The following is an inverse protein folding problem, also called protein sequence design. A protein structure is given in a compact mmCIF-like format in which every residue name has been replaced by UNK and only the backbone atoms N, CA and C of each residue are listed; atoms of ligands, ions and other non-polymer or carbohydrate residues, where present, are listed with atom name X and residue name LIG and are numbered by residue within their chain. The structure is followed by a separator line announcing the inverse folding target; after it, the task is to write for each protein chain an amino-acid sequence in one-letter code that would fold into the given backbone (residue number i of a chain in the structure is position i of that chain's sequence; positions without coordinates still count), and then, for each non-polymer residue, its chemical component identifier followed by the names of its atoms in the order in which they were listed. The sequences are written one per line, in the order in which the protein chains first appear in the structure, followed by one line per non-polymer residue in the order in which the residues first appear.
data_IF_108180191720
#
_entry.id   IF_108180191720
#
_cell.length_a   1.000
_cell.length_b   1.000
_cell.length_c   1.000
_cell.angle_alpha   90.00
_cell.angle_beta   90.00
_cell.angle_gamma   90.00
#
_symmetry.space_group_name_H-M   'P 1'
#
loop_
_entity.id
_entity.type
_entity.pdbx_description
1 polymer ?
#
# COMPACT_ATOMS: atom_id res chain seq x y z
N UNK A 1 51.24 60.60 -32.72
CA UNK A 1 50.77 58.99 -32.41
C UNK A 1 50.88 58.41 -30.87
N UNK A 2 49.09 58.36 -30.89
CA UNK A 2 48.39 57.81 -29.73
C UNK A 2 47.26 58.50 -29.16
N UNK A 3 46.11 57.40 -29.41
CA UNK A 3 44.96 57.89 -29.24
C UNK A 3 44.20 58.34 -27.73
N UNK A 4 43.25 58.75 -27.63
CA UNK A 4 42.02 58.90 -26.30
C UNK A 4 41.31 60.24 -26.59
N UNK A 5 40.06 60.01 -26.48
CA UNK A 5 38.58 59.26 -26.53
C UNK A 5 37.42 59.50 -25.99
N UNK A 6 36.45 59.28 -27.11
CA UNK A 6 35.22 59.80 -26.59
C UNK A 6 34.59 60.19 -25.39
N UNK A 7 33.75 61.39 -25.45
CA UNK A 7 32.49 61.26 -25.29
C UNK A 7 31.80 61.35 -23.43
N UNK A 8 31.60 62.29 -23.21
CA UNK A 8 31.19 62.56 -21.91
C UNK A 8 29.52 62.95 -22.46
N UNK A 9 28.84 62.23 -21.10
CA UNK A 9 28.00 62.28 -20.39
C UNK A 9 26.51 62.65 -20.60
N UNK A 10 25.54 61.78 -20.13
CA UNK A 10 24.32 62.62 -19.64
C UNK A 10 22.83 62.08 -20.73
N UNK A 11 22.17 60.76 -20.24
CA UNK A 11 20.85 61.49 -18.99
C UNK A 11 20.58 59.79 -19.03
N UNK A 12 19.95 59.36 -17.48
CA UNK A 12 18.85 59.85 -16.45
C UNK A 12 17.37 59.10 -17.23
N UNK A 13 17.38 58.31 -17.18
CA UNK A 13 15.82 58.26 -16.75
C UNK A 13 15.54 56.63 -16.11
N UNK A 14 15.59 57.39 -14.51
CA UNK A 14 15.08 56.72 -13.86
C UNK A 14 13.80 55.85 -13.58
N UNK A 15 13.55 54.27 -13.44
CA UNK A 15 12.32 53.85 -12.92
C UNK A 15 12.61 53.18 -12.07
N UNK A 16 11.63 53.03 -11.22
CA UNK A 16 11.51 52.58 -9.69
C UNK A 16 10.20 51.47 -10.21
N UNK A 17 11.12 50.21 -10.47
CA UNK A 17 9.94 49.26 -10.60
C UNK A 17 10.03 48.54 -9.02
N UNK A 18 9.06 49.41 -7.63
CA UNK A 18 8.30 48.70 -7.04
C UNK A 18 8.33 47.33 -7.00
N UNK A 19 9.20 46.40 -6.12
CA UNK A 19 8.72 45.22 -6.41
C UNK A 19 7.82 43.86 -5.87
N UNK A 20 7.07 42.95 -6.30
CA UNK A 20 6.34 42.47 -6.15
C UNK A 20 7.49 40.77 -6.57
N UNK A 21 8.05 40.59 -4.83
CA UNK A 21 8.89 39.29 -5.24
C UNK A 21 7.37 38.49 -4.30
N UNK A 22 6.60 38.17 -5.53
CA UNK A 22 6.58 37.22 -5.68
C UNK A 22 6.78 36.10 -5.31
N UNK A 23 7.02 35.29 -3.56
CA UNK A 23 7.53 34.12 -3.03
C UNK A 23 6.45 32.63 -3.56
N UNK A 24 7.27 32.32 -5.18
CA UNK A 24 7.13 31.01 -5.14
C UNK A 24 7.30 30.49 -4.03
N UNK A 25 6.30 30.04 -2.70
CA UNK A 25 6.34 29.08 -2.87
C UNK A 25 6.28 27.70 -3.23
N UNK A 26 7.72 27.11 -3.90
CA UNK A 26 8.39 26.28 -4.56
C UNK A 26 7.41 24.65 -3.07
N UNK A 27 6.11 24.83 -3.72
CA UNK A 27 5.42 23.65 -3.21
C UNK A 27 6.49 22.07 -2.97
N UNK A 28 7.10 21.89 -2.08
CA UNK A 28 7.73 20.90 -2.03
C UNK A 28 7.46 19.93 -2.21
N UNK A 29 8.02 19.27 -3.12
CA UNK A 29 7.59 18.02 -3.99
C UNK A 29 7.74 16.71 -2.39
N UNK A 30 7.06 17.01 -1.84
CA UNK A 30 7.03 15.80 -0.69
C UNK A 30 7.24 14.33 -1.23
N UNK A 31 8.83 14.15 -0.75
CA UNK A 31 8.63 12.78 -1.24
C UNK A 31 7.38 11.76 -0.84
N UNK A 32 6.78 10.73 -1.83
CA UNK A 32 6.14 9.65 -1.45
C UNK A 32 6.56 8.72 -0.06
N UNK A 33 6.18 8.44 0.80
CA UNK A 33 6.76 7.98 1.90
C UNK A 33 6.14 6.01 1.75
N UNK A 34 6.82 4.93 1.78
CA UNK A 34 6.47 3.89 2.07
C UNK A 34 6.46 3.44 3.25
N UNK A 35 5.05 2.28 3.47
CA UNK A 35 4.14 2.71 4.57
C UNK A 35 3.87 0.41 4.65
N UNK A 36 4.67 0.22 5.92
CA UNK A 36 4.60 -1.07 6.01
C UNK A 36 4.04 -1.48 7.46
N UNK A 37 2.50 -2.53 6.94
CA UNK A 37 1.77 -2.99 8.37
C UNK A 37 2.31 -4.79 8.00
N UNK A 38 3.35 -5.54 9.19
CA UNK A 38 3.07 -6.86 9.27
C UNK A 38 2.42 -7.47 11.00
N UNK A 39 1.90 -8.73 10.47
CA UNK A 39 1.09 -9.42 11.75
C UNK A 39 0.82 -10.78 10.97
N UNK A 40 0.38 -11.75 12.23
CA UNK A 40 -0.23 -13.15 12.02
C UNK A 40 -1.72 -12.87 11.86
N UNK A 41 -2.04 -13.77 10.79
CA UNK A 41 -3.73 -13.87 10.74
C UNK A 41 -3.76 -15.05 10.89
N UNK A 42 -4.97 -15.67 11.07
CA UNK A 42 -5.48 -17.52 11.49
C UNK A 42 -6.78 -16.86 10.16
N UNK A 43 -6.27 -17.71 9.12
CA UNK A 43 -6.85 -17.89 7.84
C UNK A 43 -7.50 -19.45 7.63
N UNK A 44 -8.62 -19.61 7.19
CA UNK A 44 -8.99 -20.48 6.56
C UNK A 44 -8.92 -21.33 5.36
N UNK A 45 -8.74 -22.51 5.32
CA UNK A 45 -8.38 -23.00 4.13
C UNK A 45 -9.22 -24.23 3.68
N UNK A 46 -9.00 -25.02 2.54
CA UNK A 46 -10.03 -26.07 2.40
C UNK A 46 -9.73 -26.96 2.47
N UNK A 47 -10.35 -27.43 3.17
CA UNK A 47 -10.39 -29.73 3.84
C UNK A 47 -9.14 -29.23 5.63
N UNK A 48 -8.66 -28.30 5.36
CA UNK A 48 -7.43 -28.03 7.04
C UNK A 48 -7.98 -26.88 7.69
N UNK A 49 -8.18 -27.59 9.59
CA UNK A 49 -8.56 -26.49 10.31
C UNK A 49 -7.42 -24.83 10.24
N UNK A 50 -8.27 -23.79 10.70
CA UNK A 50 -7.88 -22.60 10.65
C UNK A 50 -6.08 -22.44 11.15
N UNK A 51 -5.15 -21.83 9.91
CA UNK A 51 -4.17 -22.00 10.12
C UNK A 51 -3.44 -20.71 10.30
N UNK A 52 -2.23 -20.35 11.09
CA UNK A 52 -1.93 -19.08 10.81
C UNK A 52 -0.90 -18.82 9.60
N UNK A 53 -1.28 -17.82 9.44
CA UNK A 53 -0.69 -17.08 7.67
C UNK A 53 0.16 -15.78 8.43
N UNK A 54 1.67 -15.50 7.82
CA UNK A 54 2.27 -14.21 8.35
C UNK A 54 1.96 -13.49 7.03
N UNK A 55 1.42 -12.13 7.44
CA UNK A 55 0.65 -10.96 6.28
C UNK A 55 2.09 -9.86 6.55
N UNK A 56 2.23 -9.18 5.13
CA UNK A 56 3.19 -7.89 5.21
C UNK A 56 1.91 -7.18 4.43
N UNK A 57 1.91 -6.25 4.61
CA UNK A 57 1.13 -5.15 3.16
C UNK A 57 1.78 -4.02 3.33
N UNK A 58 1.64 -3.21 2.35
CA UNK A 58 2.46 -2.29 2.05
C UNK A 58 1.70 -1.18 1.37
N UNK A 59 1.85 0.45 1.72
CA UNK A 59 1.57 0.93 0.69
C UNK A 59 2.23 2.30 0.49
N UNK A 60 1.98 3.41 -0.46
CA UNK A 60 2.78 4.19 -0.77
C UNK A 60 2.15 6.00 -0.67
N UNK A 61 2.49 6.53 -0.30
CA UNK A 61 1.65 7.82 0.29
C UNK A 61 2.31 9.18 0.56
N UNK A 62 1.67 10.24 1.07
CA UNK A 62 2.28 11.55 1.30
C UNK A 62 2.39 10.87 2.92
N UNK A 63 3.74 11.90 3.25
CA UNK A 63 3.99 11.85 4.78
C UNK A 63 3.14 13.02 5.47
N UNK A 64 2.94 13.79 4.76
CA UNK A 64 1.84 15.06 5.61
C UNK A 64 0.74 15.23 4.04
N UNK A 65 -0.38 15.40 5.46
CA UNK A 65 -1.74 15.24 4.92
C UNK A 65 -2.48 16.28 5.00
N UNK A 66 -2.85 17.50 4.57
CA UNK A 66 -3.76 18.72 5.47
C UNK A 66 -5.01 18.15 5.80
N UNK A 67 -5.19 18.94 7.05
CA UNK A 67 -6.51 18.41 7.77
C UNK A 67 -8.45 18.44 6.70
N UNK A 68 -8.73 17.78 6.99
CA UNK A 68 -9.87 17.66 6.28
C UNK A 68 -9.69 17.14 4.39
N UNK A 69 -8.49 16.79 4.31
CA UNK A 69 -8.02 16.51 2.71
C UNK A 69 -7.97 15.25 2.86
N UNK A 70 -8.35 14.57 1.46
CA UNK A 70 -8.23 12.86 1.10
C UNK A 70 -7.21 12.68 -0.04
N UNK A 71 -6.48 11.68 0.04
CA UNK A 71 -5.81 10.95 -1.03
C UNK A 71 -6.04 9.56 -0.62
N UNK A 72 -5.36 9.25 -1.87
CA UNK A 72 -5.39 7.82 -2.47
C UNK A 72 -3.97 7.27 -2.38
N UNK A 73 -3.19 6.45 -1.70
CA UNK A 73 -2.28 5.59 -1.58
C UNK A 73 -2.49 5.06 -2.82
N UNK A 74 -0.93 4.77 -3.14
CA UNK A 74 -0.67 3.97 -4.57
C UNK A 74 0.54 2.83 -4.22
N UNK A 75 0.87 1.91 -4.52
CA UNK A 75 1.55 0.61 -4.68
C UNK A 75 1.22 0.00 -3.53
N UNK A 76 -0.33 -0.61 -3.43
CA UNK A 76 -0.72 -1.41 -2.41
C UNK A 76 -0.52 -2.28 -2.49
N UNK A 77 -0.07 -3.23 -1.43
CA UNK A 77 0.56 -4.57 -1.82
C UNK A 77 0.83 -5.46 -0.68
N UNK A 78 1.64 -6.11 -0.94
CA UNK A 78 1.74 -7.37 0.50
C UNK A 78 2.60 -8.68 -0.16
N UNK A 79 2.93 -9.48 0.77
CA UNK A 79 3.02 -10.65 0.97
C UNK A 79 2.13 -11.37 1.96
N UNK A 80 1.57 -12.91 1.29
CA UNK A 80 1.40 -13.63 2.39
C UNK A 80 2.14 -14.92 2.67
N UNK A 81 2.77 -14.92 3.82
CA UNK A 81 3.28 -16.42 3.92
C UNK A 81 3.34 -17.18 4.86
N UNK A 82 2.70 -18.64 3.72
CA UNK A 82 1.98 -19.86 4.17
C UNK A 82 3.31 -20.93 4.98
N UNK A 83 3.39 -21.20 6.54
CA UNK A 83 4.23 -21.89 7.05
C UNK A 83 4.31 -23.48 6.18
N UNK A 84 5.55 -24.10 6.07
CA UNK A 84 5.54 -25.29 5.51
C UNK A 84 4.67 -26.15 6.22
N UNK A 85 4.30 -26.13 7.50
CA UNK A 85 3.83 -27.04 8.03
C UNK A 85 1.86 -27.19 7.05
N UNK A 86 1.41 -25.91 6.73
CA UNK A 86 0.23 -25.58 6.31
C UNK A 86 0.58 -26.15 5.16
N UNK A 87 1.74 -25.62 4.14
CA UNK A 87 1.96 -26.03 2.73
C UNK A 87 2.12 -27.78 2.58
N UNK A 88 2.10 -28.27 3.41
CA UNK A 88 2.19 -29.99 3.35
C UNK A 88 1.02 -30.28 4.10
N UNK A 89 0.34 -30.03 4.63
CA UNK A 89 -1.09 -29.81 5.20
C UNK A 89 -2.35 -29.81 3.15
N UNK A 90 -1.55 -28.51 2.81
CA UNK A 90 -2.43 -28.20 1.19
C UNK A 90 -1.76 -29.20 0.40
N UNK A 91 -0.26 -29.75 -0.12
CA UNK A 91 0.24 -30.89 -0.53
C UNK A 91 -1.00 -32.18 -0.11
N UNK A 92 -0.71 -32.61 0.91
CA UNK A 92 -1.75 -33.80 1.28
C UNK A 92 -2.81 -34.03 0.72
N UNK A 93 -3.72 -32.62 0.82
CA UNK A 93 -4.98 -32.83 0.18
C UNK A 93 -4.96 -32.39 -1.66
N UNK A 94 -3.64 -32.45 -2.07
CA UNK A 94 -3.23 -32.58 -3.51
C UNK A 94 -2.97 -31.20 -4.02
N UNK A 95 -3.55 -30.54 -3.41
CA UNK A 95 -2.98 -28.92 -3.95
C UNK A 95 -1.54 -28.36 -4.00
N UNK A 96 -1.22 -28.29 -5.16
CA UNK A 96 0.06 -27.54 -5.68
C UNK A 96 0.24 -26.20 -6.36
N UNK A 97 -0.75 -25.63 -5.94
CA UNK A 97 -0.37 -23.96 -6.78
C UNK A 97 -1.80 -23.18 -6.07
N UNK A 98 -1.79 -21.61 -5.90
CA UNK A 98 -2.68 -20.95 -6.26
C UNK A 98 -2.86 -19.91 -7.09
N UNK A 99 -4.01 -19.22 -7.08
CA UNK A 99 -3.73 -17.83 -7.96
C UNK A 99 -5.85 -17.15 -6.98
N UNK A 100 -5.51 -15.86 -7.41
CA UNK A 100 -6.83 -15.11 -7.12
C UNK A 100 -6.64 -13.68 -6.94
N UNK A 101 -8.01 -13.57 -5.94
CA UNK A 101 -7.52 -12.13 -5.49
C UNK A 101 -7.99 -11.46 -3.94
N UNK A 102 -7.39 -10.31 -3.23
CA UNK A 102 -7.29 -10.09 -2.20
C UNK A 102 -8.58 -9.10 -1.39
N UNK A 103 -8.88 -9.17 -0.88
CA UNK A 103 -9.56 -7.63 -0.40
C UNK A 103 -9.30 -7.64 1.39
N UNK A 104 -8.61 -6.38 0.78
CA UNK A 104 -8.06 -5.90 2.55
C UNK A 104 -8.65 -4.90 3.25
N UNK A 105 -9.23 -4.65 4.27
CA UNK A 105 -10.19 -3.97 4.85
C UNK A 105 -8.56 -3.29 5.29
N UNK A 106 -8.95 -1.55 5.96
CA UNK A 106 -7.89 -0.83 6.53
C UNK A 106 -8.93 0.00 7.14
N UNK A 107 -8.27 0.74 8.47
CA UNK A 107 -8.55 1.60 9.16
C UNK A 107 -7.97 2.33 9.41
N UNK A 108 -8.43 3.93 9.85
CA UNK A 108 -7.80 5.12 10.41
C UNK A 108 -8.28 5.12 11.71
N UNK A 109 -6.35 5.56 12.67
CA UNK A 109 -6.82 6.11 13.97
C UNK A 109 -8.07 6.96 14.27
N UNK A 110 -8.03 8.33 13.42
CA UNK A 110 -8.65 9.47 13.71
C UNK A 110 -9.34 10.35 12.46
N UNK A 111 -9.09 9.54 11.04
CA UNK A 111 -9.99 9.98 9.84
C UNK A 111 -10.68 8.61 9.65
N UNK A 112 -10.76 8.93 8.22
CA UNK A 112 -11.61 7.89 7.36
C UNK A 112 -11.36 7.22 6.21
N UNK A 113 -11.60 6.07 5.70
CA UNK A 113 -10.90 5.84 4.52
C UNK A 113 -12.61 4.85 4.36
N UNK A 114 -12.59 5.32 2.61
CA UNK A 114 -13.53 5.42 1.98
C UNK A 114 -13.89 3.90 1.90
N UNK A 115 -13.61 2.92 2.04
CA UNK A 115 -13.35 1.09 1.61
C UNK A 115 -12.40 0.22 2.00
N UNK A 116 -12.35 -0.86 1.45
CA UNK A 116 -11.50 -2.10 1.97
C UNK A 116 -10.47 -1.83 0.36
N UNK A 117 -9.02 -2.25 0.52
CA UNK A 117 -8.37 -2.56 -0.92
C UNK A 117 -9.10 -3.56 -1.40
N UNK A 118 -9.65 -3.30 -2.74
CA UNK A 118 -10.42 -4.75 -3.54
C UNK A 118 -9.79 -5.38 -4.96
N UNK A 119 -9.86 -6.51 -4.93
CA UNK A 119 -9.39 -6.56 -6.29
C UNK A 119 -7.51 -6.73 -6.49
N UNK A 120 -6.74 -6.91 -5.17
CA UNK A 120 -5.79 -6.95 -5.18
C UNK A 120 -5.14 -8.23 -5.91
N UNK A 121 -4.43 -8.27 -6.91
CA UNK A 121 -4.06 -9.77 -7.52
C UNK A 121 -3.16 -10.40 -6.80
N UNK A 122 -3.35 -11.89 -6.90
CA UNK A 122 -2.50 -12.73 -6.42
C UNK A 122 -2.14 -13.61 -7.52
N UNK A 123 -0.44 -13.71 -8.26
CA UNK A 123 -0.60 -14.40 -9.75
C UNK A 123 -0.62 -15.99 -9.42
N UNK A 124 -1.01 -16.48 -10.45
CA UNK A 124 -0.44 -17.92 -10.29
C UNK A 124 0.84 -18.24 -9.68
N UNK A 125 0.62 -19.09 -8.78
CA UNK A 125 1.98 -19.66 -8.56
C UNK A 125 2.03 -21.45 -8.09
N UNK A 126 2.63 -22.25 -8.57
CA UNK A 126 2.75 -23.59 -8.39
C UNK A 126 3.69 -23.53 -7.68
N UNK A 127 3.56 -24.48 -6.90
CA UNK A 127 4.51 -24.24 -5.16
C UNK A 127 5.62 -25.57 -6.00
N UNK A 128 6.58 -25.55 -5.80
CA UNK A 128 7.06 -27.14 -5.50
C UNK A 128 7.08 -27.31 -4.40
N UNK A 129 7.41 -29.04 -4.04
CA UNK A 129 7.39 -29.85 -2.73
C UNK A 129 8.19 -28.98 -1.76
N UNK A 130 7.23 -28.75 -0.67
CA UNK A 130 8.27 -28.69 0.68
C UNK A 130 8.17 -27.28 0.92
N UNK A 131 9.06 -26.63 2.02
CA UNK A 131 9.41 -25.20 2.19
C UNK A 131 7.62 -24.62 2.82
N UNK A 132 8.29 -23.19 3.28
CA UNK A 132 7.04 -22.12 3.13
C UNK A 132 6.74 -21.81 1.49
N UNK A 133 5.22 -21.21 1.64
CA UNK A 133 5.26 -20.28 0.42
C UNK A 133 4.84 -19.50 0.76
N UNK A 134 5.52 -18.23 0.23
CA UNK A 134 5.14 -16.66 -0.27
C UNK A 134 4.30 -16.62 -1.55
N UNK A 135 2.93 -15.92 -1.23
CA UNK A 135 2.58 -15.44 -2.21
C UNK A 135 2.37 -13.80 -2.59
N UNK A 136 2.69 -13.13 -3.48
CA UNK A 136 2.30 -11.71 -3.76
C UNK A 136 0.90 -11.25 -3.92
N UNK A 137 0.75 -10.53 -3.09
CA UNK A 137 -0.48 -9.92 -3.66
C UNK A 137 0.27 -8.02 -4.17
N UNK A 138 -0.47 -7.84 -5.10
CA UNK A 138 -0.08 -7.10 -6.07
C UNK A 138 -1.30 -5.68 -6.45
N UNK A 139 -1.22 -4.57 -6.63
CA UNK A 139 -2.28 -3.78 -7.37
C UNK A 139 -1.88 -4.11 -8.34
N UNK A 140 -2.92 -3.75 -9.16
CA UNK A 140 -2.93 -4.18 -10.54
C UNK A 140 -4.11 -3.18 -10.93
N UNK A 141 -4.11 -2.77 -12.06
CA UNK A 141 -5.20 -1.72 -13.24
C UNK A 141 -6.37 -1.53 -12.93
N UNK A 142 -6.78 -3.22 -12.56
CA UNK A 142 -8.34 -3.74 -11.74
C UNK A 142 -8.79 -3.19 -10.37
N UNK A 143 -7.72 -2.93 -9.43
CA UNK A 143 -7.74 -2.81 -8.10
C UNK A 143 -8.15 -2.04 -7.61
N UNK A 144 -9.38 -2.02 -6.68
CA UNK A 144 -10.00 -0.07 -6.09
C UNK A 144 -9.25 -0.37 -4.74
N UNK A 145 -8.38 0.88 -4.71
CA UNK A 145 -7.66 1.46 -3.83
C UNK A 145 -8.73 2.10 -3.13
N UNK A 146 -8.76 2.89 -1.60
CA UNK A 146 -9.64 3.50 -1.22
C UNK A 146 -8.94 4.53 -0.94
N UNK A 147 -9.32 5.82 -0.63
CA UNK A 147 -8.51 6.87 -0.44
C UNK A 147 -8.91 7.29 1.16
N UNK A 148 -8.19 7.68 1.55
CA UNK A 148 -7.86 7.97 2.96
C UNK A 148 -8.47 9.43 2.87
N UNK A 149 -8.76 10.16 4.05
CA UNK A 149 -9.48 11.28 4.60
C UNK A 149 -9.10 11.48 5.81
N UNK A 150 -8.46 12.93 5.95
CA UNK A 150 -7.83 13.27 7.28
C UNK A 150 -8.89 13.97 8.30
N UNK A 151 -8.62 13.95 9.11
CA UNK A 151 -9.49 14.66 10.48
C UNK A 151 -9.24 15.86 10.22
N UNK A 152 -10.35 16.74 10.85
CA UNK A 152 -10.35 18.30 10.42
C UNK A 152 -9.33 18.57 11.57
N UNK A 153 -8.90 18.05 12.91
CA UNK A 153 -7.89 18.84 13.36
C UNK A 153 -6.16 18.05 13.14
N UNK A 154 -5.15 19.03 13.38
CA UNK A 154 -3.57 18.87 13.37
C UNK A 154 -3.13 17.80 14.20
N UNK A 155 -2.55 16.98 13.59
CA UNK A 155 -1.78 15.99 14.52
C UNK A 155 -1.26 14.62 14.19
N UNK A 156 -1.61 13.78 14.31
CA UNK A 156 -0.72 12.15 13.53
C UNK A 156 -2.21 11.32 13.69
N UNK A 157 -2.11 10.56 12.49
CA UNK A 157 -2.67 9.81 12.41
C UNK A 157 -2.37 8.16 12.03
N UNK A 158 -2.62 6.92 11.92
CA UNK A 158 -2.16 5.64 11.94
C UNK A 158 -3.17 4.95 10.66
N UNK A 159 -2.74 4.38 10.01
CA UNK A 159 -3.27 3.23 9.69
C UNK A 159 -3.41 1.91 9.87
N UNK A 160 -4.31 1.12 9.95
CA UNK A 160 -4.28 -0.35 10.66
C UNK A 160 -5.11 -1.19 9.79
N UNK A 161 -4.03 -2.39 9.47
CA UNK A 161 -5.01 -3.35 8.80
C UNK A 161 -6.44 -4.39 9.79
N UNK A 162 -7.74 -3.81 8.56
CA UNK A 162 -9.15 -3.90 9.48
C UNK A 162 -9.24 -5.90 9.10
N UNK A 163 -10.61 -6.47 9.78
CA UNK A 163 -10.90 -7.54 9.73
C UNK A 163 -11.94 -7.85 9.31
N UNK A 164 -12.38 -8.38 8.65
CA UNK A 164 -11.75 -9.78 8.21
C UNK A 164 -10.77 -9.45 7.17
N UNK A 165 -9.64 -10.11 6.98
CA UNK A 165 -9.01 -9.95 5.26
C UNK A 165 -9.65 -11.18 4.65
N UNK A 166 -10.26 -11.06 3.28
CA UNK A 166 -10.39 -12.05 2.75
C UNK A 166 -9.62 -12.24 1.22
N UNK A 167 -10.04 -13.53 0.47
CA UNK A 167 -9.56 -13.82 -0.50
C UNK A 167 -10.21 -14.39 -1.37
N UNK A 168 -10.48 -14.22 -2.53
CA UNK A 168 -11.06 -15.15 -3.47
C UNK A 168 -10.22 -16.23 -4.12
N UNK A 169 -9.64 -17.11 -3.85
CA UNK A 169 -8.63 -18.02 -4.61
C UNK A 169 -9.00 -18.79 -5.15
N UNK A 170 -8.05 -19.87 -6.01
CA UNK A 170 -8.42 -20.79 -6.75
C UNK A 170 -6.88 -21.66 -6.30
N UNK A 171 -7.28 -22.78 -5.75
CA UNK A 171 -6.19 -23.17 -5.69
C UNK A 171 -6.00 -24.81 -6.72
N UNK A 172 -5.22 -25.23 -7.47
CA UNK A 172 -4.70 -25.81 -8.57
C UNK A 172 -4.42 -27.08 -7.48
N UNK A 173 -4.96 -28.58 -8.29
CA UNK A 173 -5.19 -29.77 -7.76
C UNK A 173 -4.10 -30.03 -8.76
N UNK A 174 -3.20 -30.90 -8.15
CA UNK A 174 -2.53 -31.61 -9.07
C UNK A 174 -2.67 -32.85 -9.57
N UNK A 175 -3.76 -33.83 -9.05
CA UNK A 175 -3.95 -34.63 -9.97
C UNK A 175 -4.48 -35.00 -11.12
N UNK A 176 -5.24 -33.81 -11.33
CA UNK A 176 -6.10 -33.72 -12.61
C UNK A 176 -6.00 -32.45 -13.54
N UNK A 177 -4.86 -31.75 -13.02
CA UNK A 177 -4.72 -29.93 -13.56
C UNK A 177 -5.95 -29.55 -13.25
N UNK A 178 -6.52 -29.00 -12.53
CA UNK A 178 -7.60 -28.25 -12.25
C UNK A 178 -7.43 -27.37 -10.78
N UNK A 179 -8.30 -25.95 -11.20
CA UNK A 179 -8.84 -25.29 -10.38
C UNK A 179 -10.22 -24.94 -9.77
N UNK A 180 -9.84 -25.38 -8.43
CA UNK A 180 -10.84 -25.10 -7.50
C UNK A 180 -10.95 -24.22 -6.83
N UNK A 181 -12.13 -23.18 -6.53
CA UNK A 181 -12.39 -22.22 -5.58
C UNK A 181 -12.41 -21.85 -4.44
N UNK A 182 -12.15 -21.13 -4.14
CA UNK A 182 -12.20 -20.98 -2.31
C UNK A 182 -11.95 -19.47 -2.32
N UNK A 183 -13.05 -19.45 -0.94
CA UNK A 183 -13.30 -17.98 -0.51
C UNK A 183 -12.53 -18.21 1.14
N UNK A 184 -10.77 -17.77 1.02
CA UNK A 184 -10.48 -17.64 2.18
C UNK A 184 -10.75 -16.51 2.83
N UNK A 185 -10.71 -16.66 4.53
CA UNK A 185 -10.79 -15.51 5.52
C UNK A 185 -10.06 -15.66 6.65
N UNK A 186 -9.51 -14.57 6.92
CA UNK A 186 -8.06 -14.31 7.63
C UNK A 186 -8.59 -13.31 8.73
N UNK A 187 -8.89 -13.52 9.96
CA UNK A 187 -8.38 -12.86 11.22
C UNK A 187 -7.29 -12.82 12.02
N UNK A 188 -6.64 -11.33 12.89
CA UNK A 188 -5.69 -11.13 13.27
C UNK A 188 -5.73 -11.65 14.43
N UNK A 189 -4.55 -12.70 14.56
CA UNK A 189 -4.47 -13.77 15.76
C UNK A 189 -4.82 -12.61 17.03
N UNK A 190 -3.85 -11.83 17.51
CA UNK A 190 -3.96 -10.34 18.44
C UNK A 190 -4.46 -9.71 18.19
N UNK A 191 -3.52 -8.48 17.34
CA UNK A 191 -4.62 -6.82 17.50
C UNK A 191 -4.18 -6.83 15.64
N UNK A 192 -4.94 -5.88 15.20
CA UNK A 192 -5.14 -5.41 13.74
C UNK A 192 -3.50 -5.02 13.95
N UNK A 193 -2.58 -5.35 12.73
CA UNK A 193 -1.41 -4.55 12.22
C UNK A 193 -1.45 -3.01 11.84
N UNK A 194 -0.49 -1.95 12.87
CA UNK A 194 -0.51 -0.61 12.13
C UNK A 194 0.16 -0.44 11.18
N UNK A 195 0.23 0.28 10.36
CA UNK A 195 1.47 1.08 9.17
C UNK A 195 1.72 1.63 10.18
N UNK A 196 3.83 1.55 9.69
CA UNK A 196 4.66 2.39 10.15
C UNK A 196 5.54 3.04 9.02
N UNK A 197 5.73 4.06 8.73
CA UNK A 197 5.64 5.12 9.90
C UNK A 197 4.41 5.59 10.53
N UNK A 198 3.80 6.58 10.91
CA UNK A 198 2.81 7.42 11.18
C UNK A 198 2.65 8.37 10.44
N UNK A 199 1.46 9.07 9.81
CA UNK A 199 1.47 10.46 9.25
C UNK A 199 1.36 11.20 9.91
N UNK A 200 1.36 12.41 9.08
CA UNK A 200 1.45 13.68 9.92
C UNK A 200 -0.30 14.53 8.79
N UNK A 201 -0.79 15.24 10.34
CA UNK A 201 -2.16 15.55 10.04
C UNK A 201 -1.52 17.59 10.59
N UNK A 202 -1.65 18.23 9.14
CA UNK A 202 -1.02 19.51 9.13
C UNK A 202 -2.26 20.61 8.95
#
# INVERSE_FOLDING_TARGET
MTRLRNLSLKAMATAAAVGTLSVMVAGVASADTAYNAAGTYRCTFPGIPLQDVAITATLTGPDSIAAGTSVTPTNVGGTATISAAVHSLLTAVGYDGIRGTATVPVTAASGSVSGPASGLQIPEVIYPAGGAITVNINQVATSSIPSYTAPAAAGTDTLSLGTPITAALQFHKKSNNTWSNWNMSCTPKTSAPAFSPTFTIT
#
